data_IF_452934867016
#
_entry.id   IF_452934867016
#
_cell.length_a   1.000
_cell.length_b   1.000
_cell.length_c   1.000
_cell.angle_alpha   90.00
_cell.angle_beta   90.00
_cell.angle_gamma   90.00
#
_symmetry.space_group_name_H-M   'P 1'
#
loop_
_entity.id
_entity.type
_entity.pdbx_description
1 polymer ?
#
# COMPACT_ATOMS: atom_id res chain seq x y z
N UNK A 1 -31.16 -37.76 46.44
CA UNK A 1 -31.01 -37.38 45.30
C UNK A 1 -30.38 -36.08 44.97
N UNK A 2 -30.33 -35.23 44.79
CA UNK A 2 -29.92 -34.23 43.21
C UNK A 2 -30.92 -33.12 44.25
N UNK A 3 -30.55 -31.80 44.67
CA UNK A 3 -30.92 -30.68 44.58
C UNK A 3 -30.08 -29.55 43.34
N UNK A 4 -31.34 -28.98 42.01
CA UNK A 4 -30.42 -27.84 41.67
C UNK A 4 -31.48 -27.13 41.54
N UNK A 5 -31.10 -26.01 41.83
CA UNK A 5 -31.86 -24.06 41.53
C UNK A 5 -32.14 -24.03 39.86
N UNK A 6 -33.21 -23.60 39.28
CA UNK A 6 -32.71 -22.58 38.15
C UNK A 6 -33.81 -21.85 38.22
N UNK A 7 -33.22 -20.46 38.70
CA UNK A 7 -33.98 -19.05 38.83
C UNK A 7 -33.77 -18.27 37.99
N UNK A 8 -35.09 -17.34 37.73
CA UNK A 8 -35.04 -16.02 36.61
C UNK A 8 -34.91 -15.90 35.65
N UNK A 9 -35.72 -16.03 34.42
CA UNK A 9 -35.81 -14.95 33.26
C UNK A 9 -34.89 -13.58 34.10
N UNK A 10 -33.91 -13.38 32.85
CA UNK A 10 -33.81 -11.75 33.00
C UNK A 10 -34.38 -11.42 31.57
N UNK A 11 -35.48 -10.38 31.06
CA UNK A 11 -35.42 -9.88 29.65
C UNK A 11 -34.05 -9.38 29.11
N UNK A 12 -33.75 -10.55 27.50
CA UNK A 12 -33.31 -9.45 27.15
C UNK A 12 -33.76 -8.02 26.59
N UNK A 13 -32.58 -7.17 26.73
CA UNK A 13 -32.86 -5.70 26.61
C UNK A 13 -32.95 -5.73 25.26
N UNK A 14 -34.26 -4.75 24.65
CA UNK A 14 -34.28 -4.59 23.78
C UNK A 14 -33.05 -3.49 23.04
N UNK A 15 -32.35 -3.86 21.64
CA UNK A 15 -31.50 -2.51 21.60
C UNK A 15 -32.59 -1.59 21.11
N UNK A 16 -32.71 -0.56 21.55
CA UNK A 16 -33.10 0.44 20.90
C UNK A 16 -32.56 0.72 19.34
N UNK A 17 -34.18 0.65 18.89
CA UNK A 17 -33.93 0.61 17.64
C UNK A 17 -33.98 2.40 17.23
N UNK A 18 -33.05 3.43 17.32
CA UNK A 18 -33.30 4.46 16.61
C UNK A 18 -32.38 5.08 16.03
N UNK A 19 -31.67 4.24 15.08
CA UNK A 19 -30.94 5.17 13.89
C UNK A 19 -30.54 3.77 12.79
N UNK A 20 -31.25 3.54 12.85
CA UNK A 20 -31.60 2.33 11.54
C UNK A 20 -32.04 3.01 9.88
N UNK A 21 -30.73 3.76 9.19
CA UNK A 21 -31.05 4.39 8.19
C UNK A 21 -31.38 3.33 6.77
N UNK A 22 -32.16 3.69 6.33
CA UNK A 22 -32.36 3.41 5.04
C UNK A 22 -32.59 4.02 3.62
N UNK A 23 -31.68 3.70 2.67
CA UNK A 23 -31.92 4.72 1.32
C UNK A 23 -31.71 3.19 -0.05
N UNK A 24 -32.45 4.14 -0.74
CA UNK A 24 -31.82 2.97 -2.56
C UNK A 24 -31.10 3.67 -2.82
N UNK A 25 -30.40 2.91 -3.71
CA UNK A 25 -29.40 3.56 -4.61
C UNK A 25 -30.31 3.19 -5.82
N UNK A 26 -30.36 3.50 -7.04
CA UNK A 26 -30.86 3.31 -8.24
C UNK A 26 -29.86 3.42 -9.32
N UNK A 27 -29.59 2.39 -10.43
CA UNK A 27 -27.89 3.19 -11.12
C UNK A 27 -28.73 3.11 -12.45
N UNK A 28 -28.31 4.06 -13.27
CA UNK A 28 -29.08 4.25 -14.50
C UNK A 28 -28.86 3.15 -15.76
N UNK A 29 -27.63 2.33 -15.86
CA UNK A 29 -27.27 1.58 -16.59
C UNK A 29 -27.42 0.13 -15.77
N UNK A 30 -28.47 -0.82 -16.68
CA UNK A 30 -28.20 -2.06 -15.61
C UNK A 30 -27.12 -2.48 -15.65
N UNK A 31 -26.03 -3.03 -17.04
CA UNK A 31 -24.83 -3.69 -17.15
C UNK A 31 -23.97 -3.27 -16.16
N UNK A 32 -23.93 -2.20 -16.14
CA UNK A 32 -22.99 -1.82 -15.13
C UNK A 32 -23.32 -1.71 -13.42
N UNK A 33 -24.43 -1.70 -13.68
CA UNK A 33 -24.80 -2.13 -11.82
C UNK A 33 -24.93 -4.01 -12.06
N UNK A 34 -25.16 -4.67 -12.61
CA UNK A 34 -24.84 -6.45 -13.10
C UNK A 34 -23.64 -6.25 -12.41
N UNK A 35 -22.82 -5.78 -13.36
CA UNK A 35 -21.33 -6.17 -12.53
C UNK A 35 -21.09 -5.07 -11.51
N UNK A 36 -21.25 -4.56 -10.91
CA UNK A 36 -20.97 -3.80 -9.64
C UNK A 36 -21.31 -4.36 -8.50
N UNK A 37 -22.57 -5.07 -8.78
CA UNK A 37 -23.30 -6.18 -7.81
C UNK A 37 -22.33 -7.54 -7.07
N UNK A 38 -21.62 -7.45 -8.84
CA UNK A 38 -20.85 -8.97 -8.97
C UNK A 38 -21.56 -10.29 -9.13
N UNK A 39 -21.50 -11.35 -9.45
CA UNK A 39 -21.52 -12.37 -9.84
C UNK A 39 -22.72 -13.15 -8.31
N UNK A 40 -24.12 -13.36 -8.33
CA UNK A 40 -24.61 -13.64 -7.15
C UNK A 40 -24.60 -13.00 -6.19
N UNK A 41 -24.14 -11.51 -6.51
CA UNK A 41 -23.93 -10.31 -5.72
C UNK A 41 -22.86 -10.26 -4.54
N UNK A 42 -22.12 -11.05 -4.99
CA UNK A 42 -20.65 -11.76 -3.92
C UNK A 42 -20.32 -9.95 -3.71
N UNK A 43 -20.17 -8.80 -4.37
CA UNK A 43 -19.20 -7.70 -3.68
C UNK A 43 -20.55 -6.91 -3.36
N UNK A 44 -21.85 -6.81 -2.95
CA UNK A 44 -22.98 -6.52 -1.89
C UNK A 44 -22.77 -7.22 -0.71
N UNK A 45 -22.43 -8.85 -0.95
CA UNK A 45 -21.89 -9.55 0.38
C UNK A 45 -20.70 -9.07 1.28
N UNK A 46 -19.98 -8.62 0.33
CA UNK A 46 -18.21 -8.09 0.76
C UNK A 46 -19.31 -7.04 1.86
N UNK A 47 -19.67 -5.98 1.41
CA UNK A 47 -19.64 -5.01 1.50
C UNK A 47 -20.63 -5.30 3.19
N UNK A 48 -21.92 -5.95 3.07
CA UNK A 48 -22.32 -6.72 4.61
C UNK A 48 -21.56 -7.03 5.28
N UNK A 49 -20.38 -7.96 5.32
CA UNK A 49 -19.70 -8.64 6.42
C UNK A 49 -18.86 -7.06 6.68
N UNK A 50 -18.18 -6.30 5.49
CA UNK A 50 -17.07 -5.76 6.02
C UNK A 50 -17.53 -4.03 6.68
N UNK A 51 -19.10 -3.57 7.02
CA UNK A 51 -19.42 -2.61 7.61
C UNK A 51 -20.61 -3.48 8.02
N UNK A 52 -20.72 -4.19 8.46
CA UNK A 52 -22.05 -4.87 9.14
C UNK A 52 -23.60 -3.97 9.17
N UNK A 53 -24.02 -3.99 7.55
CA UNK A 53 -25.15 -3.74 6.77
C UNK A 53 -25.89 -4.67 6.37
N UNK A 54 -27.22 -4.73 5.47
CA UNK A 54 -27.96 -5.71 4.70
C UNK A 54 -28.15 -5.15 3.35
N UNK A 55 -27.86 -5.32 1.90
CA UNK A 55 -27.70 -4.71 1.57
C UNK A 55 -28.38 -5.59 -0.14
N UNK A 56 -29.58 -5.20 0.05
CA UNK A 56 -30.20 -6.49 -1.56
C UNK A 56 -30.44 -5.85 -2.43
N UNK A 57 -30.01 -6.56 -3.80
CA UNK A 57 -30.39 -5.85 -4.96
C UNK A 57 -31.62 -6.13 -5.09
N UNK A 58 -32.48 -5.48 -6.06
CA UNK A 58 -33.68 -5.25 -7.48
C UNK A 58 -33.62 -4.80 -8.21
N UNK A 59 -33.18 -5.47 -8.97
CA UNK A 59 -33.20 -5.33 -10.72
C UNK A 59 -31.77 -4.25 -11.07
N UNK A 60 -32.00 -3.11 -10.92
CA UNK A 60 -30.78 -1.75 -11.33
C UNK A 60 -30.52 -1.00 -9.71
N UNK A 61 -31.22 -1.51 -8.78
CA UNK A 61 -31.57 -0.55 -7.42
C UNK A 61 -30.97 -1.72 -6.64
N UNK A 62 -30.60 -0.82 -5.38
CA UNK A 62 -29.66 -1.85 -4.55
C UNK A 62 -30.34 -1.03 -3.15
N UNK A 63 -31.13 -1.76 -2.23
CA UNK A 63 -31.93 -1.51 -1.11
C UNK A 63 -30.17 -1.48 0.34
N UNK A 64 -29.87 -0.28 0.72
CA UNK A 64 -29.38 -0.74 2.00
C UNK A 64 -29.83 -0.40 3.32
N UNK A 65 -30.01 -1.20 4.33
CA UNK A 65 -30.18 -0.56 5.72
C UNK A 65 -29.00 -0.78 6.90
N UNK A 66 -29.21 -0.24 7.75
CA UNK A 66 -28.12 -0.30 8.66
C UNK A 66 -27.69 1.16 9.90
N UNK A 67 -26.38 1.12 10.09
CA UNK A 67 -25.97 2.37 10.86
C UNK A 67 -26.06 3.41 9.62
N UNK A 68 -26.43 4.83 10.86
CA UNK A 68 -26.20 5.91 9.45
C UNK A 68 -24.79 5.98 8.91
N UNK A 69 -23.56 5.95 9.64
CA UNK A 69 -22.18 6.15 8.76
C UNK A 69 -21.58 4.62 8.08
N UNK A 70 -22.33 3.47 8.82
CA UNK A 70 -21.81 2.42 8.15
C UNK A 70 -22.88 2.30 6.27
N UNK A 71 -23.96 2.46 6.53
CA UNK A 71 -24.52 2.96 5.43
C UNK A 71 -24.34 3.82 4.22
N UNK A 72 -23.95 5.13 4.99
CA UNK A 72 -23.23 6.15 4.27
C UNK A 72 -22.23 5.88 3.41
N UNK A 73 -21.02 5.04 4.16
CA UNK A 73 -19.77 4.61 3.79
C UNK A 73 -19.97 3.72 2.65
N UNK A 74 -20.86 2.72 2.68
CA UNK A 74 -21.50 1.39 1.56
C UNK A 74 -21.98 2.43 -0.05
N UNK A 75 -22.77 3.52 0.57
CA UNK A 75 -22.96 4.54 -0.40
C UNK A 75 -22.35 5.12 -1.40
N UNK A 76 -20.99 5.58 -1.02
CA UNK A 76 -20.06 6.18 -0.99
C UNK A 76 -19.04 5.05 -1.89
N UNK A 77 -18.85 3.95 -1.30
CA UNK A 77 -18.49 2.34 -2.18
C UNK A 77 -18.98 2.02 -3.48
N UNK A 78 -20.27 2.08 -3.56
CA UNK A 78 -20.96 1.99 -4.59
C UNK A 78 -20.60 3.21 -5.97
N UNK A 79 -21.18 4.28 -5.34
CA UNK A 79 -20.92 5.42 -6.35
C UNK A 79 -19.93 5.34 -7.21
N UNK A 80 -18.70 5.79 -6.06
CA UNK A 80 -17.03 5.15 -6.69
C UNK A 80 -16.96 4.00 -7.36
N UNK A 81 -17.23 2.87 -7.37
CA UNK A 81 -17.34 1.87 -8.47
C UNK A 81 -18.30 1.65 -9.37
N UNK A 82 -19.34 2.15 -9.54
CA UNK A 82 -20.10 2.41 -10.39
C UNK A 82 -19.49 3.84 -11.63
N UNK A 83 -18.93 5.04 -10.91
CA UNK A 83 -18.33 5.89 -11.86
C UNK A 83 -16.99 5.22 -12.62
N UNK A 84 -16.11 4.41 -11.85
CA UNK A 84 -14.92 3.66 -12.26
C UNK A 84 -15.46 2.81 -13.48
N UNK A 85 -16.86 2.02 -12.91
CA UNK A 85 -17.38 1.28 -14.38
C UNK A 85 -18.08 2.23 -15.69
N UNK A 86 -18.29 3.24 -15.22
CA UNK A 86 -18.88 4.28 -16.41
C UNK A 86 -17.66 4.64 -17.71
N UNK A 87 -16.23 4.84 -16.24
CA UNK A 87 -15.51 5.30 -17.54
C UNK A 87 -14.43 4.04 -18.23
N UNK A 88 -15.24 2.95 -18.54
CA UNK A 88 -14.81 1.86 -19.15
C UNK A 88 -13.51 1.09 -17.75
N UNK A 89 -13.75 1.25 -16.62
CA UNK A 89 -13.17 0.26 -15.96
C UNK A 89 -13.40 -0.97 -15.50
N UNK A 90 -12.99 -2.43 -14.57
CA UNK A 90 -13.61 -3.17 -14.19
C UNK A 90 -14.01 -3.32 -12.66
N UNK A 91 -14.00 -4.00 -12.17
CA UNK A 91 -14.36 -4.12 -10.80
C UNK A 91 -14.21 -5.50 -10.24
N UNK A 92 -12.96 -5.26 -9.64
CA UNK A 92 -12.58 -6.40 -8.87
C UNK A 92 -12.86 -6.58 -7.46
N UNK A 93 -13.11 -7.60 -6.31
CA UNK A 93 -12.88 -8.02 -5.49
C UNK A 93 -11.80 -6.88 -4.67
N UNK A 94 -10.43 -6.48 -5.31
CA UNK A 94 -9.43 -5.85 -4.56
C UNK A 94 -10.25 -4.52 -4.71
N UNK A 95 -10.57 -4.03 -5.76
CA UNK A 95 -11.28 -2.62 -5.66
C UNK A 95 -12.38 -2.53 -4.80
N UNK A 96 -13.35 -2.90 -4.42
CA UNK A 96 -14.04 -3.32 -3.32
C UNK A 96 -13.72 -3.44 -2.20
N UNK A 97 -12.96 -4.04 -1.43
CA UNK A 97 -11.99 -3.92 -0.54
C UNK A 97 -11.24 -2.65 -0.17
N UNK A 98 -10.71 -2.30 -1.54
CA UNK A 98 -10.39 -1.07 -1.38
C UNK A 98 -11.33 0.29 -0.64
N UNK A 99 -11.92 0.88 -1.86
CA UNK A 99 -13.13 1.39 -1.58
C UNK A 99 -13.71 1.37 -0.41
N UNK A 100 -14.37 0.21 -0.06
CA UNK A 100 -14.63 0.22 1.72
C UNK A 100 -13.38 0.70 2.70
N UNK A 101 -12.27 0.32 2.66
CA UNK A 101 -10.84 0.76 3.40
C UNK A 101 -11.01 2.77 3.33
N UNK A 102 -11.19 2.82 2.27
CA UNK A 102 -11.19 4.42 1.86
C UNK A 102 -12.50 5.10 2.37
N UNK A 103 -13.61 4.66 1.81
CA UNK A 103 -15.07 5.37 2.23
C UNK A 103 -14.49 5.42 4.28
N UNK A 104 -14.53 4.01 4.60
CA UNK A 104 -14.03 4.30 6.28
C UNK A 104 -13.49 5.58 6.93
N UNK A 105 -12.01 5.14 6.20
CA UNK A 105 -10.85 6.56 6.60
C UNK A 105 -11.97 7.67 6.76
N UNK A 106 -12.26 7.88 5.30
CA UNK A 106 -12.62 9.06 5.70
C UNK A 106 -13.66 9.88 6.39
N UNK A 107 -14.83 9.12 6.82
CA UNK A 107 -15.70 9.42 7.55
C UNK A 107 -14.89 9.77 9.25
N UNK A 108 -13.23 8.61 9.43
CA UNK A 108 -12.84 9.08 10.79
C UNK A 108 -12.07 10.43 10.84
N UNK A 109 -11.72 11.08 9.88
CA UNK A 109 -11.11 12.18 9.55
C UNK A 109 -12.62 13.19 9.59
N UNK A 110 -13.89 13.19 9.53
CA UNK A 110 -15.08 14.45 9.31
C UNK A 110 -15.54 13.75 10.37
N UNK A 111 -15.27 14.35 12.09
CA UNK A 111 -15.52 14.10 13.05
C UNK A 111 -16.63 15.60 13.33
N UNK A 112 -16.52 16.69 12.14
CA UNK A 112 -17.57 17.79 12.11
C UNK A 112 -18.45 18.05 11.37
N UNK A 113 -19.97 18.63 11.87
CA UNK A 113 -21.11 17.80 11.59
C UNK A 113 -21.02 19.32 9.73
N UNK A 114 -20.26 19.11 9.26
CA UNK A 114 -20.60 20.09 7.92
C UNK A 114 -21.47 19.46 6.96
N UNK A 115 -22.74 20.18 6.58
CA UNK A 115 -23.47 20.27 5.65
C UNK A 115 -23.20 20.90 4.32
N UNK A 116 -22.02 20.19 3.98
CA UNK A 116 -21.25 20.62 3.22
C UNK A 116 -21.05 19.58 1.94
N UNK A 117 -21.26 19.67 0.77
CA UNK A 117 -21.44 18.55 -0.41
C UNK A 117 -20.51 17.42 0.22
N UNK A 118 -20.95 16.12 -0.02
CA UNK A 118 -20.72 14.89 0.25
C UNK A 118 -19.09 14.86 -0.89
N UNK A 119 -17.94 15.02 0.12
CA UNK A 119 -16.64 14.74 -1.09
C UNK A 119 -17.02 13.88 -1.26
N UNK A 120 -16.53 13.60 -3.18
CA UNK A 120 -16.78 12.44 -4.15
C UNK A 120 -15.46 12.24 -3.07
N UNK A 121 -15.48 10.20 -3.18
CA UNK A 121 -14.33 9.50 -3.07
C UNK A 121 -13.57 9.94 -4.40
N UNK A 122 -12.47 10.56 -4.11
CA UNK A 122 -10.70 10.50 -5.82
C UNK A 122 -10.06 9.64 -4.61
N UNK A 123 -9.70 8.62 -4.89
CA UNK A 123 -8.47 7.90 -4.69
C UNK A 123 -7.32 8.52 -5.96
N UNK A 124 -6.00 8.59 -5.60
CA UNK A 124 -4.91 9.07 -6.17
C UNK A 124 -4.87 7.62 -6.78
N UNK A 125 -4.58 7.57 -7.83
CA UNK A 125 -3.72 6.99 -8.91
C UNK A 125 -2.33 7.12 -9.49
N UNK A 126 -1.76 5.88 -10.22
CA UNK A 126 -0.91 6.29 -10.84
C UNK A 126 -1.12 5.25 -12.30
N UNK A 127 -1.07 6.10 -13.51
CA UNK A 127 -1.16 5.55 -14.92
C UNK A 127 -0.11 5.19 -15.12
N UNK A 128 0.20 4.03 -15.69
CA UNK A 128 1.32 4.02 -16.99
C UNK A 128 1.09 3.37 -18.43
N UNK A 129 1.59 3.15 -19.50
CA UNK A 129 0.99 2.77 -20.61
C UNK A 129 0.63 1.12 -20.56
N UNK A 130 1.38 0.72 -19.30
CA UNK A 130 0.83 -1.10 -19.26
C UNK A 130 -0.61 -1.04 -18.45
N UNK A 131 -0.71 -0.35 -17.07
CA UNK A 131 -1.78 -0.51 -15.97
C UNK A 131 -1.94 0.69 -15.17
N UNK A 132 -3.15 1.14 -15.05
CA UNK A 132 -3.30 1.91 -14.10
C UNK A 132 -3.52 1.39 -12.52
N UNK A 133 -2.35 1.78 -11.40
CA UNK A 133 -2.76 1.68 -10.34
C UNK A 133 -3.43 2.64 -9.37
N UNK A 134 -4.77 2.31 -8.95
CA UNK A 134 -5.10 2.63 -7.43
C UNK A 134 -4.81 2.43 -6.43
N UNK A 135 -4.44 3.71 -5.67
CA UNK A 135 -4.65 3.54 -3.73
C UNK A 135 -5.59 2.49 -3.21
N UNK A 136 -5.40 1.69 -2.62
CA UNK A 136 -6.08 0.81 -1.82
C UNK A 136 -5.89 0.78 -0.34
N UNK A 137 -4.94 1.52 0.08
CA UNK A 137 -5.45 2.11 1.56
C UNK A 137 -5.50 3.91 1.95
N UNK A 138 -6.01 4.18 2.89
CA UNK A 138 -5.84 5.81 2.86
C UNK A 138 -4.43 6.13 2.60
N UNK A 139 -3.38 5.27 3.41
CA UNK A 139 -1.69 5.37 3.60
C UNK A 139 -0.85 5.57 2.14
N UNK A 140 -1.61 4.38 1.03
CA UNK A 140 -1.10 4.38 -0.01
C UNK A 140 -1.71 5.35 -0.86
N UNK A 141 -2.75 6.42 -0.78
CA UNK A 141 -3.22 7.83 -0.88
C UNK A 141 -2.44 8.58 -1.05
N UNK A 142 -2.41 8.81 0.43
CA UNK A 142 -1.48 9.94 1.03
C UNK A 142 0.22 9.76 0.32
N UNK A 143 0.35 8.77 0.23
CA UNK A 143 2.17 8.47 -0.26
C UNK A 143 2.55 9.15 -1.98
N UNK A 144 0.98 8.78 -2.84
CA UNK A 144 1.05 8.62 -4.16
C UNK A 144 1.29 10.21 -4.02
N UNK A 145 0.42 10.92 -3.67
CA UNK A 145 -0.13 12.53 -3.36
C UNK A 145 1.48 12.92 -2.96
N UNK A 146 2.39 11.93 -2.06
CA UNK A 146 3.87 12.63 -1.72
C UNK A 146 4.22 13.04 -2.49
N UNK A 147 4.35 11.87 -3.39
CA UNK A 147 5.63 11.30 -4.37
C UNK A 147 5.34 12.60 -5.39
N UNK A 148 3.85 13.17 -6.02
CA UNK A 148 3.42 14.20 -6.75
C UNK A 148 4.09 15.53 -6.52
N UNK A 149 4.23 15.76 -5.15
CA UNK A 149 4.85 16.97 -4.56
C UNK A 149 5.93 17.28 -3.73
N UNK A 150 6.34 16.58 -3.35
CA UNK A 150 7.53 16.67 -2.66
C UNK A 150 8.72 16.13 -3.28
N UNK A 151 9.89 16.96 -3.56
CA UNK A 151 11.09 16.29 -3.93
C UNK A 151 11.72 14.77 -3.55
N UNK A 152 11.37 15.02 -1.94
CA UNK A 152 12.22 13.93 -1.21
C UNK A 152 10.98 13.24 -1.00
N UNK A 153 10.75 11.96 -0.91
CA UNK A 153 10.01 11.38 0.02
C UNK A 153 10.00 9.69 0.69
N UNK A 154 9.88 9.80 1.74
CA UNK A 154 10.49 8.14 2.50
C UNK A 154 9.26 7.57 2.90
N UNK A 155 9.00 6.46 2.41
CA UNK A 155 8.11 5.68 2.52
C UNK A 155 8.53 4.39 3.42
N UNK A 156 8.13 4.56 4.77
CA UNK A 156 8.68 3.42 5.52
C UNK A 156 7.67 2.45 5.93
N UNK A 157 7.93 1.72 6.52
CA UNK A 157 7.12 0.52 7.02
C UNK A 157 7.28 -0.79 6.83
N UNK A 158 6.13 -1.86 6.99
CA UNK A 158 6.02 -3.44 7.21
C UNK A 158 6.00 -3.92 5.54
N UNK A 159 6.43 -4.97 5.46
CA UNK A 159 6.91 -5.93 3.89
C UNK A 159 4.92 -5.70 3.22
N UNK A 160 5.14 -6.01 2.04
CA UNK A 160 4.11 -5.81 1.42
C UNK A 160 2.52 -4.74 1.58
N UNK A 161 3.16 -3.70 2.29
CA UNK A 161 2.22 -2.22 2.04
C UNK A 161 2.46 -1.65 0.69
N UNK A 162 3.33 -2.21 -0.34
CA UNK A 162 3.22 -1.48 -1.59
C UNK A 162 4.46 -0.32 -1.92
N UNK A 163 5.41 0.20 -0.85
CA UNK A 163 6.17 0.98 -0.65
C UNK A 163 6.69 1.00 -2.05
N UNK A 164 7.96 0.18 -2.39
CA UNK A 164 8.37 0.25 -3.16
C UNK A 164 7.70 -0.35 -4.46
N UNK A 165 6.89 -0.79 -4.56
CA UNK A 165 6.07 -1.18 -5.80
C UNK A 165 5.68 0.34 -6.73
N UNK A 166 4.88 1.04 -5.44
CA UNK A 166 4.15 2.51 -5.74
C UNK A 166 5.10 3.50 -6.48
N UNK A 167 6.10 3.32 -5.35
CA UNK A 167 7.72 4.07 -5.83
C UNK A 167 8.28 3.75 -7.18
N UNK A 168 8.19 2.43 -7.74
CA UNK A 168 8.85 2.23 -9.35
C UNK A 168 7.59 2.54 -9.94
N UNK A 169 6.15 2.27 -10.06
CA UNK A 169 5.51 2.60 -10.78
C UNK A 169 5.07 4.25 -11.12
N UNK A 170 5.00 5.19 -10.08
CA UNK A 170 5.47 6.66 -10.37
C UNK A 170 6.51 7.00 -10.86
N UNK A 171 7.75 6.14 -10.49
CA UNK A 171 8.81 6.58 -11.49
C UNK A 171 8.75 6.61 -13.43
N UNK A 172 7.98 5.13 -13.43
CA UNK A 172 7.37 4.59 -14.49
C UNK A 172 7.03 5.71 -15.51
N UNK A 173 5.86 6.29 -14.21
CA UNK A 173 4.80 7.02 -14.79
C UNK A 173 5.28 8.19 -14.91
N UNK A 174 6.57 9.15 -14.55
CA UNK A 174 7.00 10.18 -14.76
C UNK A 174 8.09 9.92 -16.12
N UNK A 175 8.68 9.30 -16.14
CA UNK A 175 9.68 8.59 -17.63
C UNK A 175 8.84 8.95 -18.62
N UNK A 176 7.19 8.24 -18.65
CA UNK A 176 6.14 8.12 -19.67
C UNK A 176 5.71 9.26 -20.00
N UNK A 177 5.45 10.32 -19.03
CA UNK A 177 5.45 11.60 -19.08
C UNK A 177 6.18 12.75 -20.01
N UNK A 178 7.53 12.02 -19.79
CA UNK A 178 8.86 13.22 -19.69
C UNK A 178 9.00 14.24 -18.99
N UNK A 179 8.24 13.52 -17.71
CA UNK A 179 9.14 14.66 -16.25
C UNK A 179 10.07 14.51 -16.09
N UNK A 180 10.81 13.49 -15.97
CA UNK A 180 12.23 13.13 -16.13
C UNK A 180 12.96 12.09 -17.39
N UNK A 181 14.23 12.20 -17.41
CA UNK A 181 14.70 12.16 -18.29
C UNK A 181 15.15 10.54 -17.76
N UNK A 182 15.46 9.51 -16.90
CA UNK A 182 16.19 9.10 -16.70
C UNK A 182 15.18 7.85 -15.20
N UNK A 183 15.68 6.93 -14.59
CA UNK A 183 14.82 6.13 -14.09
C UNK A 183 16.07 5.45 -12.95
N UNK A 184 16.54 5.87 -11.97
CA UNK A 184 17.86 5.22 -11.20
C UNK A 184 17.02 4.52 -9.99
N UNK A 185 17.45 3.26 -10.52
CA UNK A 185 17.04 2.02 -8.77
C UNK A 185 18.17 1.51 -8.18
N UNK A 186 18.37 1.92 -6.91
CA UNK A 186 19.37 1.29 -5.88
C UNK A 186 18.76 0.41 -5.16
N UNK A 187 19.92 -0.40 -4.64
CA UNK A 187 19.48 -1.22 -3.20
C UNK A 187 20.65 -1.07 -2.58
N UNK A 188 21.22 -1.16 -1.08
CA UNK A 188 22.22 -1.18 -0.59
C UNK A 188 22.97 -2.79 -0.52
N UNK A 189 23.81 -3.12 -1.18
CA UNK A 189 24.04 -4.49 -1.05
C UNK A 189 24.63 -5.26 0.70
N UNK A 190 23.88 -6.49 1.22
CA UNK A 190 23.59 -6.61 2.33
C UNK A 190 23.67 -8.40 2.47
N UNK A 191 24.83 -8.22 3.21
CA UNK A 191 24.80 -9.79 3.16
C UNK A 191 23.83 -10.42 3.83
N UNK A 192 22.46 -11.26 3.46
CA UNK A 192 21.22 -11.73 4.21
C UNK A 192 21.73 -13.38 3.91
N UNK A 193 22.16 -13.04 4.91
CA UNK A 193 22.79 -15.01 5.22
C UNK A 193 23.66 -15.82 4.26
N UNK A 194 24.23 -15.17 3.40
CA UNK A 194 24.59 -16.12 2.01
C UNK A 194 25.93 -14.76 1.86
N UNK A 195 27.30 -15.08 2.54
CA UNK A 195 28.24 -13.79 1.68
C UNK A 195 28.30 -13.86 0.25
N UNK A 196 28.11 -12.63 0.24
CA UNK A 196 28.58 -12.36 -1.16
C UNK A 196 29.29 -13.08 -1.98
N UNK A 197 30.63 -12.98 -1.77
CA UNK A 197 31.84 -13.74 -1.99
C UNK A 197 31.57 -15.66 -2.31
N UNK A 198 30.39 -15.83 -2.14
CA UNK A 198 30.33 -17.13 -2.29
C UNK A 198 29.48 -17.36 -3.82
N UNK A 199 28.86 -16.35 -4.14
CA UNK A 199 28.33 -16.83 -5.71
C UNK A 199 28.85 -16.84 -6.95
N UNK A 200 28.90 -18.13 -7.56
CA UNK A 200 29.95 -17.90 -9.26
C UNK A 200 29.93 -16.91 -9.50
N UNK A 201 30.19 -16.42 -10.71
CA UNK A 201 30.70 -15.57 -11.48
C UNK A 201 31.05 -13.70 -11.45
N UNK A 202 30.88 -12.67 -12.35
CA UNK A 202 31.05 -11.46 -12.02
C UNK A 202 29.93 -10.69 -10.91
N UNK A 203 30.77 -9.60 -10.61
CA UNK A 203 30.32 -8.80 -9.66
C UNK A 203 29.00 -8.60 -10.33
N UNK A 204 28.20 -8.53 -11.39
CA UNK A 204 26.84 -8.02 -11.69
C UNK A 204 25.57 -9.32 -11.55
N UNK A 205 26.57 -10.59 -11.78
CA UNK A 205 25.60 -11.77 -11.75
C UNK A 205 25.57 -12.21 -10.18
N UNK A 206 26.13 -11.48 -9.70
CA UNK A 206 26.24 -11.48 -7.81
C UNK A 206 25.16 -10.86 -7.31
N UNK A 207 25.18 -9.76 -7.82
CA UNK A 207 24.00 -8.07 -7.21
C UNK A 207 22.88 -8.64 -7.60
N UNK A 208 22.60 -9.17 -9.19
CA UNK A 208 21.54 -9.26 -9.74
C UNK A 208 20.32 -10.03 -9.04
N UNK A 209 21.03 -10.78 -8.09
CA UNK A 209 19.81 -11.42 -7.10
C UNK A 209 18.99 -9.95 -6.41
N UNK A 210 19.41 -9.70 -5.79
CA UNK A 210 19.30 -9.01 -4.87
C UNK A 210 18.30 -7.29 -5.49
N UNK A 211 18.72 -7.86 -6.79
CA UNK A 211 18.13 -6.71 -7.89
C UNK A 211 16.69 -6.86 -8.40
N UNK A 212 16.70 -8.29 -8.42
CA UNK A 212 15.22 -8.92 -8.81
C UNK A 212 13.89 -8.03 -8.75
N UNK A 213 13.51 -8.10 -7.46
CA UNK A 213 11.95 -7.11 -7.28
C UNK A 213 12.22 -5.92 -7.82
N UNK A 214 13.29 -5.07 -8.06
CA UNK A 214 13.21 -4.15 -8.52
C UNK A 214 12.77 -3.92 -10.13
N UNK A 215 13.61 -4.98 -10.64
CA UNK A 215 13.12 -5.44 -12.42
C UNK A 215 11.86 -5.90 -12.56
N UNK A 216 11.26 -7.05 -11.41
CA UNK A 216 9.92 -7.81 -11.74
C UNK A 216 8.76 -5.99 -11.48
N UNK A 217 9.01 -5.24 -10.45
CA UNK A 217 8.19 -4.31 -10.75
C UNK A 217 7.89 -2.97 -11.57
N UNK A 218 9.55 -3.35 -12.45
CA UNK A 218 9.54 -2.27 -14.12
C UNK A 218 8.75 -3.10 -15.31
N UNK A 219 8.96 -4.31 -14.88
CA UNK A 219 8.21 -4.89 -15.87
C UNK A 219 6.92 -5.28 -15.93
N UNK A 220 6.00 -5.14 -14.52
CA UNK A 220 4.84 -4.08 -14.25
C UNK A 220 3.97 -3.67 -14.61
N UNK A 221 4.99 -2.28 -15.13
CA UNK A 221 4.71 -0.69 -15.51
C UNK A 221 4.95 -0.40 -16.69
N UNK A 222 5.86 -1.14 -17.11
CA UNK A 222 6.64 -1.21 -18.37
C UNK A 222 6.98 -2.45 -19.87
N UNK A 223 6.28 -2.15 -20.78
CA UNK A 223 6.71 -3.76 -21.44
C UNK A 223 7.92 -4.05 -21.28
N UNK A 224 8.09 -5.68 -21.88
CA UNK A 224 9.61 -5.78 -21.16
C UNK A 224 10.69 -5.26 -22.36
N UNK A 225 10.38 -5.49 -23.72
CA UNK A 225 11.23 -5.20 -24.45
C UNK A 225 11.63 -3.60 -24.64
N UNK A 226 10.51 -2.90 -24.04
CA UNK A 226 11.07 -1.61 -23.79
C UNK A 226 12.08 -1.42 -22.48
N UNK A 227 11.37 -2.10 -21.72
CA UNK A 227 12.43 -2.32 -20.31
C UNK A 227 13.89 -2.56 -20.58
N UNK A 228 14.14 -3.82 -21.21
CA UNK A 228 15.40 -4.05 -22.19
C UNK A 228 16.47 -2.85 -22.56
N UNK A 229 15.42 -2.19 -23.86
CA UNK A 229 16.01 -1.60 -24.38
C UNK A 229 16.16 -0.21 -23.25
N UNK A 230 15.09 0.14 -22.59
CA UNK A 230 15.98 1.49 -21.82
C UNK A 230 17.17 1.13 -20.66
N UNK A 231 17.36 -0.27 -20.42
CA UNK A 231 18.55 -0.37 -19.47
C UNK A 231 19.76 -0.29 -20.51
N UNK A 232 19.85 -0.77 -21.51
CA UNK A 232 20.84 -0.66 -22.37
C UNK A 232 21.26 0.26 -22.80
N UNK A 233 20.08 1.45 -23.23
CA UNK A 233 20.37 2.44 -23.46
C UNK A 233 20.69 3.50 -22.16
N UNK A 234 20.79 3.00 -21.36
CA UNK A 234 21.12 3.81 -19.90
C UNK A 234 19.57 5.00 -19.22
N UNK A 235 18.68 4.79 -20.06
CA UNK A 235 17.71 5.61 -19.23
C UNK A 235 16.71 4.94 -18.01
N UNK A 236 17.06 3.33 -18.26
CA UNK A 236 16.55 2.86 -16.88
C UNK A 236 17.96 2.49 -16.17
N UNK A 237 18.70 2.98 -14.94
CA UNK A 237 19.75 2.18 -14.25
C UNK A 237 19.53 1.34 -13.22
N UNK A 238 19.84 0.38 -13.21
CA UNK A 238 19.70 -0.08 -11.97
C UNK A 238 20.67 -0.67 -11.22
N UNK A 239 21.21 -0.55 -10.30
CA UNK A 239 22.62 -0.79 -9.48
C UNK A 239 22.44 -0.04 -8.19
N UNK A 240 23.70 -0.87 -7.48
CA UNK A 240 23.84 -1.25 -6.15
C UNK A 240 24.12 0.13 -5.47
N UNK A 241 24.17 0.49 -4.41
CA UNK A 241 24.33 1.79 -3.92
C UNK A 241 25.34 2.28 -4.36
N UNK A 242 26.93 1.70 -4.07
CA UNK A 242 28.04 2.05 -3.85
C UNK A 242 28.39 2.97 -5.29
N UNK A 243 27.39 2.64 -6.71
CA UNK A 243 27.55 3.38 -7.93
C UNK A 243 26.94 4.66 -7.81
N UNK A 244 26.68 5.19 -6.81
CA UNK A 244 25.70 6.55 -6.56
C UNK A 244 27.03 7.35 -6.18
N UNK A 245 28.28 7.09 -5.89
CA UNK A 245 29.26 7.81 -5.14
C UNK A 245 29.54 8.22 -6.26
N UNK A 246 29.83 10.06 -5.97
CA UNK A 246 30.53 11.09 -6.67
C UNK A 246 29.70 11.65 -7.84
N UNK A 247 28.37 11.18 -7.62
CA UNK A 247 27.30 11.25 -9.12
C UNK A 247 26.89 12.84 -8.34
N UNK A 248 26.15 13.39 -9.51
CA UNK A 248 24.73 14.31 -9.08
C UNK A 248 23.79 13.89 -10.10
N UNK A 249 22.62 13.65 -9.84
CA UNK A 249 21.72 13.18 -10.18
C UNK A 249 20.32 13.83 -10.99
N UNK A 250 20.15 14.24 -11.91
CA UNK A 250 19.45 15.31 -12.22
C UNK A 250 18.83 14.96 -13.23
N UNK A 251 17.46 15.55 -13.66
CA UNK A 251 16.13 15.08 -14.38
C UNK A 251 15.93 13.43 -14.74
N UNK A 252 16.26 13.04 -13.22
CA UNK A 252 16.05 11.45 -12.95
C UNK A 252 14.77 11.40 -11.53
N UNK A 253 14.46 10.09 -11.74
CA UNK A 253 13.33 10.13 -10.65
C UNK A 253 14.48 8.90 -10.04
N UNK A 254 14.51 8.75 -8.67
CA UNK A 254 15.70 8.64 -7.82
C UNK A 254 15.37 7.22 -6.73
N UNK A 255 15.20 6.19 -6.85
CA UNK A 255 14.86 4.91 -5.88
C UNK A 255 15.74 4.37 -5.09
N UNK A 256 15.33 4.18 -3.80
CA UNK A 256 16.98 3.48 -2.61
C UNK A 256 15.71 2.63 -2.47
N UNK A 257 15.57 1.31 -2.54
CA UNK A 257 14.93 0.34 -1.86
C UNK A 257 16.15 -0.38 -0.81
N UNK A 258 14.96 -0.79 0.29
CA UNK A 258 15.79 -1.26 1.69
C UNK A 258 16.53 -0.29 2.15
N UNK A 259 16.40 0.44 2.37
CA UNK A 259 17.14 1.69 2.82
C UNK A 259 17.51 1.30 4.39
N UNK A 260 16.94 0.84 5.30
CA UNK A 260 17.13 0.19 6.80
C UNK A 260 18.44 -0.11 6.59
N UNK A 261 18.78 -1.14 6.00
CA UNK A 261 20.10 -1.55 5.59
C UNK A 261 21.31 -0.48 4.96
N UNK A 262 20.84 0.62 4.92
CA UNK A 262 21.92 1.90 4.72
C UNK A 262 22.78 1.89 5.98
N UNK A 263 24.24 2.40 6.23
CA UNK A 263 24.60 2.92 7.39
C UNK A 263 24.18 4.66 7.34
N UNK A 264 24.45 5.54 8.00
CA UNK A 264 24.85 6.86 8.27
C UNK A 264 24.97 7.54 6.80
N UNK A 265 26.48 7.19 6.71
CA UNK A 265 27.31 8.08 5.91
C UNK A 265 26.66 7.82 4.33
N UNK A 266 26.56 6.14 4.10
CA UNK A 266 25.93 5.83 2.92
C UNK A 266 24.08 6.61 2.60
N UNK A 267 23.05 6.92 3.42
CA UNK A 267 22.03 7.22 3.57
C UNK A 267 22.75 8.65 3.27
N UNK A 268 23.93 9.47 4.02
CA UNK A 268 23.84 10.85 3.80
C UNK A 268 24.70 10.97 2.71
N UNK A 269 25.82 10.07 2.16
CA UNK A 269 26.13 10.28 0.57
C UNK A 269 24.72 10.30 -0.30
N UNK A 270 24.33 9.20 -0.42
CA UNK A 270 22.86 9.14 -1.29
C UNK A 270 22.27 10.23 -1.87
N UNK A 271 21.83 10.63 -0.47
CA UNK A 271 20.46 12.06 -0.13
C UNK A 271 21.34 13.22 -1.26
N UNK A 272 22.28 13.39 -1.07
CA UNK A 272 23.18 14.39 -1.54
C UNK A 272 23.59 14.16 -2.93
N UNK A 273 23.13 13.25 -3.58
CA UNK A 273 23.27 13.12 -5.45
C UNK A 273 21.95 13.54 -5.58
N UNK A 274 21.08 14.11 -5.01
CA UNK A 274 19.86 14.57 -6.03
C UNK A 274 19.96 15.51 -6.30
N UNK A 275 19.92 16.04 -7.16
CA UNK A 275 20.07 16.70 -8.56
C UNK A 275 19.04 17.77 -9.17
N UNK A 276 19.25 18.89 -10.29
CA UNK A 276 17.76 19.57 -10.50
C UNK A 276 16.44 18.46 -11.60
N UNK A 277 15.73 19.10 -10.89
CA UNK A 277 14.26 18.07 -11.86
C UNK A 277 14.59 16.95 -11.60
N UNK A 278 14.89 16.68 -10.27
CA UNK A 278 14.85 15.23 -10.03
C UNK A 278 13.77 15.10 -8.60
N UNK A 279 13.30 14.07 -8.45
CA UNK A 279 12.42 13.20 -7.42
C UNK A 279 13.23 12.16 -7.16
N UNK A 280 13.41 11.81 -5.80
CA UNK A 280 14.42 11.05 -4.78
C UNK A 280 12.84 10.43 -3.91
N UNK A 281 12.77 9.11 -3.95
CA UNK A 281 11.97 8.05 -3.15
C UNK A 281 13.12 7.08 -2.04
N UNK A 282 12.88 7.08 -0.85
CA UNK A 282 13.56 6.17 0.13
C UNK A 282 12.66 5.27 0.73
N UNK A 283 12.88 3.97 0.52
CA UNK A 283 11.66 2.89 0.93
C UNK A 283 12.39 2.05 1.61
N UNK A 284 12.06 1.35 2.83
CA UNK A 284 12.42 0.60 3.48
C UNK A 284 11.65 0.37 4.69
N UNK A 285 11.76 -0.23 5.71
CA UNK A 285 11.29 -1.45 7.16
C UNK A 285 12.36 -0.90 8.27
N UNK A 286 11.81 -0.12 8.99
CA UNK A 286 13.42 0.49 9.77
C UNK A 286 12.90 -0.95 11.17
N UNK A 287 11.98 -1.96 11.39
CA UNK A 287 11.79 -3.20 11.56
C UNK A 287 12.78 -4.55 11.16
N UNK A 288 13.54 -4.20 9.80
CA UNK A 288 14.19 -5.39 9.22
C UNK A 288 15.45 -4.75 9.20
N UNK A 289 16.06 -4.21 9.88
CA UNK A 289 17.70 -3.98 9.89
C UNK A 289 18.40 -4.86 10.19
N UNK A 290 19.33 -5.83 9.08
CA UNK A 290 20.42 -6.39 8.94
C UNK A 290 21.57 -6.10 9.10
N UNK A 291 21.88 -4.63 9.42
CA UNK A 291 23.31 -4.11 9.70
C UNK A 291 24.14 -5.10 10.41
N UNK A 292 25.56 -4.87 10.77
CA UNK A 292 26.16 -5.47 11.79
C UNK A 292 25.80 -5.15 13.37
N UNK A 293 25.74 -5.81 14.24
CA UNK A 293 25.59 -4.88 15.18
C UNK A 293 26.50 -4.07 15.80
N UNK A 294 25.36 -2.63 16.53
CA UNK A 294 26.42 -1.05 16.42
C UNK A 294 26.50 -0.81 15.83
N UNK A 295 25.96 -0.76 14.54
CA UNK A 295 26.43 0.21 13.19
C UNK A 295 24.34 0.46 13.32
N UNK A 296 24.49 1.63 13.31
CA UNK A 296 23.11 3.08 13.27
C UNK A 296 23.48 2.84 11.94
N UNK A 297 21.79 2.74 11.86
CA UNK A 297 20.81 2.32 10.52
C UNK A 297 20.92 3.99 9.73
N UNK A 298 21.12 4.40 8.65
CA UNK A 298 21.03 5.32 8.01
C UNK A 298 19.55 5.94 7.60
N UNK A 299 18.51 4.89 7.34
CA UNK A 299 17.81 5.31 7.63
C UNK A 299 16.85 6.31 8.99
N UNK A 300 17.07 4.88 9.75
CA UNK A 300 16.87 5.29 10.92
C UNK A 300 17.14 7.02 11.61
N UNK A 301 18.39 7.16 11.06
CA UNK A 301 19.00 8.68 11.63
C UNK A 301 18.50 9.77 10.87
N UNK A 302 18.05 9.23 9.31
CA UNK A 302 17.90 10.55 8.56
C UNK A 302 16.15 10.80 8.59
N UNK A 303 15.39 10.00 9.01
CA UNK A 303 14.16 10.05 9.23
C UNK A 303 13.73 11.17 10.51
N UNK A 304 14.59 11.34 11.51
CA UNK A 304 14.72 11.92 12.76
C UNK A 304 15.49 13.46 12.22
N UNK A 305 16.67 13.50 11.69
CA UNK A 305 17.23 14.30 11.62
C UNK A 305 16.54 15.77 10.38
N UNK A 306 15.65 14.91 9.19
CA UNK A 306 15.33 15.47 8.29
C UNK A 306 13.65 15.82 8.70
N UNK A 307 13.03 15.56 9.92
CA UNK A 307 11.97 15.97 10.12
C UNK A 307 11.53 17.30 10.55
N UNK A 308 10.62 17.86 9.34
CA UNK A 308 10.67 19.10 9.26
C UNK A 308 10.88 19.75 8.31
N UNK A 309 12.26 19.10 7.68
CA UNK A 309 12.86 19.97 6.40
C UNK A 309 11.76 20.37 4.93
N UNK A 310 11.71 21.33 5.00
CA UNK A 310 10.91 21.84 3.28
C UNK A 310 11.48 21.28 2.49
N UNK A 311 9.97 20.63 1.63
CA UNK A 311 10.42 19.54 0.20
C UNK A 311 10.72 18.23 0.52
N UNK A 312 10.62 17.82 1.84
CA UNK A 312 10.44 16.26 2.12
C UNK A 312 9.76 16.30 2.66
N UNK A 313 9.25 14.64 2.65
CA UNK A 313 7.68 14.37 2.84
C UNK A 313 7.85 12.80 3.49
N UNK A 314 7.25 12.53 4.83
CA UNK A 314 7.64 11.39 5.50
C UNK A 314 6.12 10.55 5.35
N UNK A 315 5.36 9.46 5.20
CA UNK A 315 4.48 8.39 4.88
C UNK A 315 5.14 6.86 5.41
N UNK A 316 4.06 6.74 6.97
CA UNK A 316 4.60 5.90 7.52
C UNK A 316 3.74 4.71 7.15
N UNK A 317 3.72 3.73 6.70
CA UNK A 317 2.69 2.41 6.27
C UNK A 317 2.72 1.70 7.86
N UNK A 318 1.78 0.87 7.61
CA UNK A 318 1.63 0.32 8.93
C UNK A 318 0.83 -1.18 8.89
N UNK A 319 0.61 -2.39 9.59
CA UNK A 319 0.40 -3.49 8.93
C UNK A 319 -0.98 -3.71 8.31
N UNK A 320 -1.81 -2.34 8.94
CA UNK A 320 -3.07 -2.42 8.60
C UNK A 320 -3.40 -1.69 6.90
N UNK A 321 -2.11 -1.18 6.60
CA UNK A 321 -1.66 -0.99 4.87
C UNK A 321 -1.93 -2.05 4.17
N UNK A 322 -1.34 -3.68 4.65
CA UNK A 322 -0.73 -4.51 4.05
C UNK A 322 -2.18 -4.88 2.87
N UNK A 323 -1.55 -4.88 1.66
CA UNK A 323 -2.51 -6.00 0.46
C UNK A 323 -1.93 -6.91 0.02
N UNK A 324 -2.18 -7.65 0.76
CA UNK A 324 -1.53 -8.94 -0.14
C UNK A 324 -3.29 -9.81 -0.29
N UNK A 325 -2.66 -11.08 -0.83
CA UNK A 325 -3.55 -12.09 -1.48
C UNK A 325 -4.56 -12.47 -0.16
N UNK A 326 -5.79 -12.51 0.28
CA UNK A 326 -6.74 -13.21 1.10
C UNK A 326 -6.03 -14.80 2.06
N UNK A 327 -5.49 -15.33 0.75
CA UNK A 327 -4.91 -16.75 1.11
C UNK A 327 -3.59 -16.34 1.93
N UNK A 328 -2.68 -15.44 1.21
CA UNK A 328 -1.47 -14.95 2.45
C UNK A 328 -1.54 -14.59 3.69
N UNK A 329 -2.32 -13.89 3.36
CA UNK A 329 -3.09 -12.94 5.08
C UNK A 329 -3.80 -14.77 6.03
N UNK A 330 -3.55 -15.56 5.44
CA UNK A 330 -4.69 -16.43 6.20
C UNK A 330 -3.61 -17.34 6.73
N UNK A 331 -2.36 -17.50 5.66
CA UNK A 331 -1.11 -18.29 5.92
C UNK A 331 -0.16 -17.87 6.86
N UNK A 332 -0.08 -16.25 6.85
CA UNK A 332 0.31 -15.00 8.08
C UNK A 332 -0.24 -15.37 9.28
N UNK A 333 -1.56 -15.50 9.34
CA UNK A 333 -2.21 -15.46 10.93
C UNK A 333 -2.18 -17.11 11.36
N UNK A 334 -2.13 -18.33 10.39
CA UNK A 334 -1.53 -19.24 10.99
C UNK A 334 -0.22 -19.54 11.56
N UNK A 335 1.22 -18.90 11.12
CA UNK A 335 2.06 -18.51 11.67
C UNK A 335 2.19 -17.85 12.63
N UNK A 336 1.67 -17.10 12.86
CA UNK A 336 1.47 -15.92 14.18
C UNK A 336 1.14 -16.82 15.05
N UNK A 337 -0.27 -17.78 15.12
CA UNK A 337 -0.52 -18.14 15.77
C UNK A 337 -0.24 -19.31 16.53
N UNK A 338 1.26 -19.74 15.69
CA UNK A 338 2.04 -20.71 16.48
C UNK A 338 3.19 -19.80 16.96
N UNK A 339 3.67 -19.35 16.45
CA UNK A 339 4.73 -18.79 17.11
C UNK A 339 4.89 -17.59 17.78
N UNK A 340 3.58 -16.57 18.47
CA UNK A 340 3.66 -15.52 18.99
C UNK A 340 3.00 -15.98 20.68
N UNK A 341 2.82 -17.28 21.22
CA UNK A 341 2.89 -18.09 22.19
C UNK A 341 3.94 -19.15 22.77
N UNK A 342 5.15 -18.74 22.84
CA UNK A 342 5.77 -19.85 23.91
C UNK A 342 6.51 -18.94 24.65
N UNK A 343 6.09 -17.98 25.68
CA UNK A 343 6.83 -18.20 26.48
C UNK A 343 7.85 -19.08 26.96
N UNK A 344 9.04 -18.74 27.33
CA UNK A 344 9.99 -19.71 27.52
C UNK A 344 9.56 -21.10 28.34
N UNK A 345 9.73 -22.59 28.19
CA UNK A 345 9.54 -23.26 29.31
C UNK A 345 11.12 -23.67 30.15
N UNK A 346 10.46 -22.58 31.36
CA UNK A 346 11.13 -22.52 32.62
C UNK A 346 11.39 -24.26 33.12
N UNK A 347 12.47 -24.43 32.37
CA UNK A 347 12.98 -25.77 32.63
C UNK A 347 12.62 -26.42 34.28
N UNK A 348 12.58 -27.34 34.74
CA UNK A 348 12.34 -27.74 36.10
C UNK A 348 13.55 -27.62 36.94
N UNK A 349 13.22 -27.32 38.08
CA UNK A 349 14.36 -26.46 38.93
C UNK A 349 14.09 -27.93 39.95
N UNK A 350 15.55 -29.04 39.67
CA UNK A 350 16.41 -29.63 40.68
C UNK A 350 17.89 -29.15 40.98
#
# INVERSE_FOLDING_TARGET
MNGQELVSSSPRHPRIASDANHFVLTFENNRFASELFGQFDQNLKLLEERLQIDARARGNSVVITGDVVATNQARRTLDYLYEKLQKGGSVERSDVEGAIRMAVAADDQLSLPTMEKKAKLTMAQISTRKKTIVARTPTQDAYIRAMERAELVFGVGPAGTGKTYLAVAHAAQMLERGAVEKIILSRPAVEAGERLGFLPGDMKEKVDPYLRPLYDALYDMIPGDKVERAITAGVIEIAPLAFMRGRTLSNAAIILDEAQNTTSMQMKMFLTRLGENSRMIITGDPSQIDLPRGVKSGLVEALHLLDGVEGISTIRFKDVDVVRHPLVGRIVRAYDATYTTRPEDAGPQV
#
